data_IF_687820773424
#
_entry.id   IF_687820773424
#
_cell.length_a   1.000
_cell.length_b   1.000
_cell.length_c   1.000
_cell.angle_alpha   90.00
_cell.angle_beta   90.00
_cell.angle_gamma   90.00
#
_symmetry.space_group_name_H-M   'P 1'
#
loop_
_entity.id
_entity.type
_entity.pdbx_description
1 polymer ?
#
# COMPACT_ATOMS: atom_id res chain seq x y z
N UNK A 1 -3.08 23.94 -31.16
CA UNK A 1 -4.39 24.30 -29.67
C UNK A 1 -4.24 23.25 -28.89
N UNK A 2 -3.33 22.26 -28.92
CA UNK A 2 -3.29 21.22 -27.84
C UNK A 2 -2.86 20.74 -26.50
N UNK A 3 -1.98 22.06 -26.06
CA UNK A 3 -1.27 22.05 -24.79
C UNK A 3 -2.11 22.02 -23.54
N UNK A 4 -3.28 22.59 -23.66
CA UNK A 4 -4.04 22.72 -22.56
C UNK A 4 -5.14 21.61 -22.10
N UNK A 5 -5.53 20.50 -22.98
CA UNK A 5 -6.35 19.65 -22.60
C UNK A 5 -5.40 18.61 -22.60
N UNK A 6 -4.25 18.31 -22.55
CA UNK A 6 -3.58 17.18 -21.87
C UNK A 6 -3.05 17.28 -21.00
N UNK A 7 -2.71 18.73 -20.12
CA UNK A 7 -2.61 19.25 -18.67
C UNK A 7 -4.03 19.56 -18.11
N UNK A 8 -4.77 19.85 -18.21
CA UNK A 8 -6.27 19.65 -17.81
C UNK A 8 -6.58 18.00 -17.19
N UNK A 9 -6.06 16.99 -18.48
CA UNK A 9 -6.56 15.75 -18.04
C UNK A 9 -5.59 14.88 -16.96
N UNK A 10 -4.31 15.13 -17.05
CA UNK A 10 -3.20 15.03 -16.10
C UNK A 10 -3.84 15.56 -14.57
N UNK A 11 -3.79 16.82 -14.38
CA UNK A 11 -4.36 17.43 -13.46
C UNK A 11 -5.36 16.61 -12.69
N UNK A 12 -6.45 16.67 -13.59
CA UNK A 12 -7.84 15.54 -12.88
C UNK A 12 -7.46 14.37 -12.73
N UNK A 13 -6.19 13.47 -13.18
CA UNK A 13 -6.32 12.38 -12.96
C UNK A 13 -4.85 12.38 -11.32
N UNK A 14 -4.25 13.38 -11.35
CA UNK A 14 -3.49 13.49 -9.96
C UNK A 14 -4.76 14.06 -9.30
N UNK A 15 -5.42 14.84 -9.42
CA UNK A 15 -6.64 15.05 -8.04
C UNK A 15 -7.77 13.92 -7.62
N UNK A 16 -8.04 13.62 -8.91
CA UNK A 16 -9.04 11.73 -8.36
C UNK A 16 -8.36 11.19 -7.82
N UNK A 17 -6.74 10.56 -8.14
CA UNK A 17 -5.53 9.47 -7.24
C UNK A 17 -5.39 10.26 -5.74
N UNK A 18 -5.53 11.26 -6.16
CA UNK A 18 -5.10 12.13 -4.07
C UNK A 18 -6.68 12.28 -3.51
N UNK A 19 -7.70 12.03 -4.45
CA UNK A 19 -8.87 11.81 -3.15
C UNK A 19 -9.08 10.59 -3.26
N UNK A 20 -8.80 9.62 -3.78
CA UNK A 20 -8.88 8.18 -3.70
C UNK A 20 -8.23 7.82 -2.25
N UNK A 21 -6.91 7.93 -2.56
CA UNK A 21 -6.07 7.53 -1.51
C UNK A 21 -5.92 8.71 -0.40
N UNK A 22 -6.11 9.38 -0.29
CA UNK A 22 -6.36 10.22 1.02
C UNK A 22 -7.97 9.49 1.46
N UNK A 23 -8.83 9.43 1.08
CA UNK A 23 -10.43 8.73 1.47
C UNK A 23 -9.83 7.37 1.86
N UNK A 24 -8.96 6.46 1.34
CA UNK A 24 -8.54 5.28 1.61
C UNK A 24 -7.62 5.55 3.24
N UNK A 25 -6.91 6.05 2.83
CA UNK A 25 -5.81 6.58 4.59
C UNK A 25 -6.76 6.75 5.31
N UNK A 26 -8.04 7.33 5.58
CA UNK A 26 -8.94 8.22 6.04
C UNK A 26 -9.44 6.69 7.03
N UNK A 27 -9.49 6.21 6.11
CA UNK A 27 -10.21 4.90 6.63
C UNK A 27 -9.75 3.80 6.96
N UNK A 28 -8.58 3.54 6.62
CA UNK A 28 -6.86 2.39 7.25
C UNK A 28 -6.70 2.60 8.50
N UNK A 29 -6.68 4.23 8.70
CA UNK A 29 -6.04 4.71 9.79
C UNK A 29 -7.29 4.74 10.84
N UNK A 30 -8.40 4.69 10.37
CA UNK A 30 -9.60 4.66 11.26
C UNK A 30 -10.25 6.30 11.76
N UNK A 31 -9.45 6.90 11.18
CA UNK A 31 -10.27 8.64 11.26
C UNK A 31 -11.40 8.57 10.54
N UNK A 32 -11.75 7.38 9.42
CA UNK A 32 -13.46 7.02 9.51
C UNK A 32 -13.35 5.86 8.91
N UNK A 33 -14.84 5.49 10.00
CA UNK A 33 -14.92 4.16 10.46
C UNK A 33 -15.81 3.78 9.27
N UNK A 34 -15.64 2.61 8.36
CA UNK A 34 -16.63 2.13 7.55
C UNK A 34 -17.78 1.03 7.99
N UNK A 35 -18.86 1.29 7.89
CA UNK A 35 -19.77 -0.24 8.76
C UNK A 35 -19.73 -1.27 7.75
N UNK A 36 -19.22 -2.45 8.55
CA UNK A 36 -18.35 -3.51 7.94
C UNK A 36 -17.58 -4.35 8.58
N UNK A 37 -17.25 -5.82 7.87
CA UNK A 37 -15.79 -6.40 8.33
C UNK A 37 -14.37 -4.92 8.46
N UNK A 38 -13.55 -5.46 9.68
CA UNK A 38 -13.08 -5.11 9.46
C UNK A 38 -11.53 -5.58 8.44
N UNK A 39 -10.90 -4.91 7.34
CA UNK A 39 -9.63 -5.29 6.94
C UNK A 39 -8.56 -5.10 7.49
N UNK A 40 -8.42 -3.73 8.08
CA UNK A 40 -7.27 -3.41 8.50
C UNK A 40 -6.88 -4.00 9.66
N UNK A 41 -7.54 -5.30 10.45
CA UNK A 41 -7.05 -6.17 10.77
C UNK A 41 -6.39 -7.32 10.92
N UNK A 42 -6.70 -7.53 9.46
CA UNK A 42 -5.64 -8.70 8.86
C UNK A 42 -4.34 -8.31 8.78
N UNK A 43 -4.22 -6.73 8.34
CA UNK A 43 -2.92 -6.37 8.69
C UNK A 43 -2.31 -6.23 9.88
N UNK A 44 -2.69 -5.63 10.52
CA UNK A 44 -2.86 -5.95 12.39
C UNK A 44 -2.22 -6.73 13.04
N UNK A 45 -2.90 -8.18 12.66
CA UNK A 45 -3.05 -9.63 13.30
C UNK A 45 -2.36 -10.42 12.56
N UNK A 46 -2.74 -10.66 11.21
CA UNK A 46 -2.57 -11.83 10.20
C UNK A 46 -1.04 -11.33 10.05
N UNK A 47 -1.05 -10.49 9.08
CA UNK A 47 0.30 -9.72 8.94
C UNK A 47 1.42 -9.52 9.50
N UNK A 48 0.90 -9.21 10.54
CA UNK A 48 1.94 -9.26 11.80
C UNK A 48 2.54 -10.04 12.55
N UNK A 49 1.35 -11.45 12.73
CA UNK A 49 1.82 -12.76 12.89
C UNK A 49 3.35 -13.24 12.07
N UNK A 50 3.24 -13.08 10.66
CA UNK A 50 3.89 -13.57 9.16
C UNK A 50 4.89 -12.82 9.62
N UNK A 51 4.90 -11.70 9.75
CA UNK A 51 6.50 -10.57 10.15
C UNK A 51 7.06 -11.51 11.12
N UNK A 52 6.46 -11.49 12.92
CA UNK A 52 7.09 -12.23 13.77
C UNK A 52 7.64 -13.74 13.13
N UNK A 53 7.09 -14.42 11.88
CA UNK A 53 8.24 -15.41 11.61
C UNK A 53 9.02 -15.63 10.72
N UNK A 54 8.59 -14.37 10.01
CA UNK A 54 9.69 -14.45 8.83
C UNK A 54 10.93 -13.84 9.09
N UNK A 55 10.85 -12.70 10.28
CA UNK A 55 12.20 -12.33 10.75
C UNK A 55 13.30 -13.30 11.08
N UNK A 56 12.72 -14.09 11.89
CA UNK A 56 13.48 -15.50 11.78
C UNK A 56 14.60 -16.17 10.79
N UNK A 57 13.89 -15.55 9.59
CA UNK A 57 14.58 -16.43 8.28
C UNK A 57 13.68 -17.58 7.70
N UNK A 58 12.81 -18.02 8.67
CA UNK A 58 11.97 -19.08 7.68
C UNK A 58 10.11 -18.29 7.53
N UNK A 59 9.80 -18.97 6.74
CA UNK A 59 8.22 -19.06 5.92
C UNK A 59 7.68 -19.61 7.31
N UNK A 60 6.20 -19.09 7.35
CA UNK A 60 5.00 -19.41 8.41
C UNK A 60 4.41 -20.71 7.66
N UNK A 61 5.45 -22.15 7.36
CA UNK A 61 4.77 -22.82 6.63
C UNK A 61 3.84 -23.82 6.73
N UNK A 62 3.67 -23.59 8.60
CA UNK A 62 2.51 -24.14 8.96
C UNK A 62 1.47 -23.76 8.90
N UNK A 63 0.82 -22.34 8.73
CA UNK A 63 -0.06 -21.51 8.59
C UNK A 63 -0.50 -22.02 7.09
N UNK A 64 -1.63 -22.07 7.17
CA UNK A 64 -2.60 -22.33 5.64
C UNK A 64 -3.29 -21.11 5.44
N UNK A 65 -2.72 -19.79 6.00
CA UNK A 65 -3.31 -18.65 5.80
C UNK A 65 -1.97 -17.79 4.86
N UNK A 66 -1.00 -18.18 4.94
CA UNK A 66 0.15 -18.32 4.19
C UNK A 66 0.31 -19.11 3.08
N UNK A 67 -0.37 -18.50 1.38
CA UNK A 67 -0.53 -18.97 0.24
C UNK A 67 0.37 -18.04 -0.77
N UNK A 68 1.39 -17.33 -0.14
CA UNK A 68 2.02 -16.23 -0.93
C UNK A 68 3.19 -16.81 -1.56
N UNK A 69 3.97 -16.68 -2.65
CA UNK A 69 5.18 -16.99 -3.14
C UNK A 69 6.33 -16.05 -2.18
N UNK A 70 7.54 -16.39 -2.49
CA UNK A 70 8.69 -15.95 -1.75
C UNK A 70 9.19 -14.23 -1.17
N UNK A 71 8.80 -13.74 -2.39
CA UNK A 71 8.59 -12.03 -2.86
C UNK A 71 7.59 -11.64 -1.82
N UNK A 72 6.38 -12.25 -1.77
CA UNK A 72 5.28 -11.76 -1.25
C UNK A 72 5.98 -11.28 0.44
N UNK A 73 6.98 -11.90 0.99
CA UNK A 73 7.84 -11.68 2.24
C UNK A 73 8.28 -10.65 2.50
N UNK A 74 8.77 -9.79 0.83
CA UNK A 74 9.17 -8.26 0.92
C UNK A 74 8.41 -7.02 1.41
N UNK A 75 7.01 -7.51 1.46
CA UNK A 75 6.18 -6.22 1.40
C UNK A 75 5.67 -6.19 3.03
N UNK A 76 5.68 -7.64 3.16
CA UNK A 76 5.38 -8.41 5.30
C UNK A 76 6.38 -7.49 6.15
N UNK A 77 7.90 -7.67 5.27
CA UNK A 77 8.92 -7.52 6.03
C UNK A 77 9.37 -6.02 5.86
N UNK A 78 8.59 -5.26 4.62
CA UNK A 78 8.85 -3.93 4.53
C UNK A 78 8.70 -2.76 5.80
N UNK A 79 8.33 -2.66 6.68
CA UNK A 79 7.60 -2.05 7.60
C UNK A 79 8.48 -2.16 8.74
N UNK A 80 9.38 -3.04 8.61
CA UNK A 80 10.64 -2.47 9.59
C UNK A 80 11.70 -1.50 9.27
N UNK A 81 11.85 -0.93 8.28
CA UNK A 81 12.27 0.18 7.91
C UNK A 81 12.09 1.32 8.33
N UNK A 82 10.43 1.55 8.88
CA UNK A 82 9.96 2.66 9.43
C UNK A 82 9.83 2.40 10.95
N UNK A 83 10.72 1.99 11.66
CA UNK A 83 10.40 1.18 13.29
C UNK A 83 9.54 2.42 13.86
N UNK A 84 9.38 3.81 13.58
CA UNK A 84 9.28 4.21 14.42
C UNK A 84 7.69 4.59 14.46
N UNK A 85 7.19 4.33 13.74
CA UNK A 85 5.57 4.15 13.71
C UNK A 85 5.07 2.13 13.56
N UNK A 86 4.03 2.57 14.04
CA UNK A 86 2.77 1.27 14.63
C UNK A 86 2.83 0.29 13.04
N UNK A 87 3.16 -1.29 13.02
CA UNK A 87 3.38 -1.50 12.01
C UNK A 87 2.04 -1.49 10.83
N UNK A 88 0.87 -1.81 11.28
CA UNK A 88 0.07 -1.07 10.11
C UNK A 88 0.03 0.00 9.62
N UNK A 89 0.28 1.19 10.18
CA UNK A 89 0.77 2.64 9.91
C UNK A 89 1.74 2.54 8.88
N UNK A 90 2.66 1.65 9.34
CA UNK A 90 4.12 1.69 8.10
C UNK A 90 4.16 0.99 7.25
N UNK A 91 3.12 -0.39 6.90
CA UNK A 91 2.52 -0.98 5.89
C UNK A 91 1.73 0.19 5.16
N UNK A 92 0.85 0.81 5.51
CA UNK A 92 -0.03 1.43 4.41
C UNK A 92 0.69 3.03 4.02
N UNK A 93 2.12 3.01 4.62
CA UNK A 93 2.85 4.80 4.38
C UNK A 93 3.75 3.61 2.69
N UNK A 94 4.20 2.96 3.17
CA UNK A 94 5.08 2.02 2.25
C UNK A 94 3.59 1.29 0.96
N UNK A 95 2.99 0.65 1.09
CA UNK A 95 1.67 0.53 0.35
C UNK A 95 1.76 2.17 -0.55
N UNK A 96 1.54 3.03 0.24
CA UNK A 96 1.30 4.36 -0.74
C UNK A 96 2.27 4.82 -1.41
N UNK A 97 3.78 4.60 -0.72
CA UNK A 97 4.86 5.48 -1.35
C UNK A 97 5.15 4.31 -2.97
N UNK A 98 4.61 3.12 -3.30
CA UNK A 98 4.64 1.88 -3.88
C UNK A 98 3.34 2.47 -4.90
N UNK A 99 2.61 2.72 -4.48
CA UNK A 99 1.65 3.13 -5.29
C UNK A 99 1.71 4.10 -6.12
N UNK A 100 2.80 5.53 -5.58
CA UNK A 100 2.80 6.57 -6.00
C UNK A 100 3.60 6.55 -7.29
N UNK A 101 4.69 5.73 -6.69
CA UNK A 101 5.71 5.37 -7.44
C UNK A 101 5.65 4.79 -8.46
N UNK A 102 4.82 3.72 -8.81
CA UNK A 102 3.78 2.97 -10.19
C UNK A 102 2.62 3.83 -10.79
N UNK A 103 2.51 5.01 -10.61
CA UNK A 103 1.90 5.87 -10.87
C UNK A 103 3.04 6.94 -11.63
N UNK A 104 4.11 7.20 -11.18
CA UNK A 104 4.84 8.09 -11.64
C UNK A 104 5.89 7.28 -13.15
N UNK A 105 5.86 5.85 -12.69
CA UNK A 105 6.38 5.14 -13.47
C UNK A 105 5.46 5.19 -15.16
N UNK A 106 4.11 4.82 -15.00
CA UNK A 106 3.10 4.80 -15.87
C UNK A 106 2.74 5.83 -16.69
N UNK A 107 3.03 7.43 -15.76
CA UNK A 107 3.09 8.69 -16.80
C UNK A 107 4.57 8.82 -16.94
N UNK A 108 4.96 8.43 -16.37
CA UNK A 108 7.06 8.53 -17.30
C UNK A 108 7.36 7.87 -18.72
N UNK A 109 6.37 6.03 -18.73
CA UNK A 109 5.95 5.66 -19.51
C UNK A 109 4.85 6.19 -20.61
N UNK A 110 3.95 6.85 -20.56
CA UNK A 110 2.92 7.41 -21.42
C UNK A 110 3.46 8.45 -22.08
N UNK A 111 4.79 9.40 -21.50
CA UNK A 111 5.13 10.55 -22.10
C UNK A 111 6.19 10.10 -23.34
N UNK A 112 6.61 9.19 -23.23
CA UNK A 112 7.61 8.76 -23.77
C UNK A 112 7.19 7.28 -25.10
N UNK A 113 5.64 7.32 -25.43
CA UNK A 113 5.16 7.04 -26.32
C UNK A 113 4.46 8.07 -27.27
#
# INVERSE_FOLDING_TARGET
>A
MEPTAARGSLAGLLGIWGVTRAALLLCVLKVIVFPGPDVTSDVSVIYRGWYDVLVTGTFPQDDVTWQYPPAAALAVLSPAVLPFLEYATAFFVLALVADAAALALLLRGARGS
#
